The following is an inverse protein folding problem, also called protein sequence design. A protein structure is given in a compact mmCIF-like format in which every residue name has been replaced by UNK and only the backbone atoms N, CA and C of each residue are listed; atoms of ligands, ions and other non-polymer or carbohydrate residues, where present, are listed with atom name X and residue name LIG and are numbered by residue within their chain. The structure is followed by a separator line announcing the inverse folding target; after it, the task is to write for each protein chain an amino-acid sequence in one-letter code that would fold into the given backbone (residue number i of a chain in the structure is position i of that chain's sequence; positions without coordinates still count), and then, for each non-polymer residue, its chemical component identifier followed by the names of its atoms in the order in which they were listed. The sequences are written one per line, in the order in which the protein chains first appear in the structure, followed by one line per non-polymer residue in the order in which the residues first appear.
data_IF_145525317718
#
_entry.id   IF_145525317718
#
_cell.length_a   1.000
_cell.length_b   1.000
_cell.length_c   1.000
_cell.angle_alpha   90.00
_cell.angle_beta   90.00
_cell.angle_gamma   90.00
#
_symmetry.space_group_name_H-M   'P 1'
#
loop_
_entity.id
_entity.type
_entity.pdbx_description
1 polymer ?
#
# COMPACT_ATOMS: atom_id res chain seq x y z
N UNK A 1 5.59 -9.30 -3.84
CA UNK A 1 6.67 -9.07 -2.82
C UNK A 1 5.68 -8.84 -1.09
N UNK A 2 5.79 -9.07 -0.16
CA UNK A 2 5.13 -8.71 1.30
C UNK A 2 5.66 -7.48 1.58
N UNK A 3 4.24 -6.83 2.50
CA UNK A 3 4.64 -5.57 2.79
C UNK A 3 3.24 -5.87 3.99
N UNK A 4 3.94 -5.52 5.58
CA UNK A 4 3.29 -5.61 6.91
C UNK A 4 1.93 -4.35 6.90
N UNK A 5 0.81 -5.18 7.22
CA UNK A 5 0.07 -3.92 8.01
C UNK A 5 0.33 -2.73 8.56
N UNK A 6 1.47 -3.46 9.28
CA UNK A 6 1.84 -1.89 10.05
C UNK A 6 2.43 -0.41 9.55
N UNK A 7 2.57 -0.85 7.93
CA UNK A 7 3.24 0.03 6.86
C UNK A 7 2.28 1.25 6.53
N UNK A 8 0.63 0.67 6.84
CA UNK A 8 -0.59 1.18 6.49
C UNK A 8 -0.82 1.64 7.65
N UNK A 9 -0.87 0.74 8.99
CA UNK A 9 -2.16 1.13 10.03
C UNK A 9 -1.21 0.07 11.15
N UNK A 10 -0.59 0.79 12.16
CA UNK A 10 0.53 0.53 13.56
C UNK A 10 -0.78 -0.54 14.14
N UNK A 11 -1.84 -0.90 14.53
CA UNK A 11 -3.00 -1.46 15.50
C UNK A 11 -4.35 -0.50 15.74
N UNK A 12 -5.14 -1.75 16.44
CA UNK A 12 -5.92 -1.00 16.96
C UNK A 12 -5.77 -0.64 18.31
N UNK A 13 -5.12 -0.07 18.85
CA UNK A 13 -5.37 0.45 20.39
C UNK A 13 -6.97 2.05 20.12
N UNK A 14 -7.35 2.13 21.33
CA UNK A 14 -8.25 2.64 21.48
C UNK A 14 -7.60 4.44 20.66
N UNK A 15 -6.59 4.83 20.31
CA UNK A 15 -6.47 5.81 19.28
C UNK A 15 -5.97 4.92 18.23
N UNK A 16 -6.29 4.76 16.68
CA UNK A 16 -5.64 4.20 15.66
C UNK A 16 -3.83 4.93 15.33
N UNK A 17 -3.48 3.62 15.46
CA UNK A 17 -1.94 4.59 15.06
C UNK A 17 -1.62 4.48 13.38
N UNK A 18 -1.45 5.39 12.94
CA UNK A 18 -1.16 5.70 11.67
C UNK A 18 0.38 4.89 10.95
N UNK A 19 0.58 4.14 9.93
CA UNK A 19 1.68 3.94 9.54
C UNK A 19 2.46 4.67 8.88
N UNK A 20 3.62 4.53 8.56
CA UNK A 20 4.61 5.40 7.34
C UNK A 20 3.55 5.59 6.10
N UNK A 21 2.99 5.23 6.02
CA UNK A 21 1.94 5.68 4.39
C UNK A 21 1.12 6.85 4.47
N UNK A 22 0.65 7.16 5.86
CA UNK A 22 -0.01 8.61 6.39
C UNK A 22 1.06 9.96 6.30
N UNK A 23 1.92 9.15 6.92
CA UNK A 23 3.19 10.40 6.66
C UNK A 23 3.97 10.61 5.14
N UNK A 24 3.27 9.92 4.35
CA UNK A 24 4.22 9.62 3.48
C UNK A 24 3.19 10.86 2.26
N UNK A 25 1.40 10.20 2.65
CA UNK A 25 0.45 10.66 2.03
C UNK A 25 0.52 12.30 2.43
N UNK A 26 0.67 12.62 3.49
CA UNK A 26 0.37 14.26 4.33
C UNK A 26 1.76 14.70 3.96
N UNK A 27 2.62 14.25 3.76
CA UNK A 27 3.48 15.33 2.58
C UNK A 27 3.70 15.28 1.11
N UNK A 28 2.84 14.47 0.83
CA UNK A 28 2.71 14.33 -0.51
C UNK A 28 3.77 14.01 -1.37
N UNK A 29 4.53 13.01 -0.64
CA UNK A 29 5.54 12.14 -0.95
C UNK A 29 5.46 10.76 -1.50
N UNK A 30 5.31 10.73 -3.08
CA UNK A 30 4.77 9.50 -4.00
C UNK A 30 5.96 9.42 -4.42
N UNK A 31 7.45 9.74 -4.37
CA UNK A 31 8.64 9.28 -4.77
C UNK A 31 8.71 8.29 -3.92
N UNK A 32 8.63 8.48 -2.64
CA UNK A 32 9.35 8.18 -1.32
C UNK A 32 8.41 6.74 -1.68
N UNK A 33 7.47 6.65 -1.42
CA UNK A 33 6.17 5.47 -1.65
C UNK A 33 6.97 4.76 -2.99
N UNK A 34 7.02 5.25 -4.26
CA UNK A 34 7.36 4.48 -5.36
C UNK A 34 8.92 4.08 -4.55
N UNK A 35 9.68 4.59 -4.50
CA UNK A 35 11.40 4.25 -4.31
C UNK A 35 11.25 2.88 -3.55
N UNK A 36 10.21 3.08 -1.73
CA UNK A 36 9.80 2.15 -1.03
C UNK A 36 9.76 1.07 -1.42
N UNK A 37 8.25 1.03 -2.51
CA UNK A 37 7.83 -0.35 -2.99
C UNK A 37 8.52 -0.99 -3.97
N UNK A 38 9.36 -0.51 -4.76
CA UNK A 38 10.48 -0.58 -5.81
C UNK A 38 11.80 -1.46 -5.11
N UNK A 39 12.06 -0.60 -4.02
CA UNK A 39 13.50 -1.42 -3.73
C UNK A 39 12.62 -2.57 -2.63
N UNK A 40 11.86 -2.62 -1.65
CA UNK A 40 10.79 -3.75 -1.31
C UNK A 40 10.90 -5.43 -2.78
N UNK A 41 10.91 -4.87 -3.76
CA UNK A 41 10.66 -5.65 -4.96
C UNK A 41 11.64 -6.33 -4.84
N UNK A 42 12.83 -5.41 -5.52
CA UNK A 42 14.17 -5.80 -5.33
C UNK A 42 14.93 -6.92 -4.18
N UNK A 43 14.55 -6.08 -2.83
CA UNK A 43 15.42 -6.70 -1.93
C UNK A 43 14.18 -8.21 -0.86
N UNK A 44 14.37 -9.13 -2.02
CA UNK A 44 13.32 -9.91 -1.25
C UNK A 44 13.51 -11.03 -0.54
N UNK A 45 15.31 -11.19 -0.50
CA UNK A 45 16.20 -11.65 0.45
C UNK A 45 17.11 -11.70 1.51
N UNK A 46 17.66 -12.26 2.20
CA UNK A 46 18.89 -11.79 3.11
C UNK A 46 19.73 -11.70 2.59
N UNK A 47 20.51 -10.76 2.64
CA UNK A 47 20.94 -9.82 4.38
C UNK A 47 19.62 -8.83 4.26
N UNK A 48 18.69 -8.43 2.84
CA UNK A 48 17.74 -7.79 2.96
C UNK A 48 18.47 -5.93 2.22
N UNK A 49 19.64 -6.18 1.58
CA UNK A 49 20.51 -5.27 0.95
C UNK A 49 20.31 -4.77 -0.02
N UNK A 50 20.07 -4.19 -0.61
CA UNK A 50 20.19 -3.76 -2.28
C UNK A 50 21.83 -3.81 -2.54
N UNK A 51 22.10 -4.24 -4.06
CA UNK A 51 23.22 -4.20 -4.85
C UNK A 51 23.69 -2.73 -4.89
N UNK A 52 24.94 -2.12 -4.97
CA UNK A 52 25.57 -0.54 -5.15
C UNK A 52 24.85 -0.35 -6.24
N UNK A 53 24.08 0.68 -6.01
CA UNK A 53 23.28 1.52 -7.40
C UNK A 53 23.50 2.86 -7.37
N UNK A 54 23.55 3.65 -8.37
CA UNK A 54 23.63 4.93 -9.14
C UNK A 54 22.30 5.31 -8.72
N UNK A 55 22.09 6.80 -8.24
CA UNK A 55 21.08 7.08 -8.09
C UNK A 55 20.29 7.56 -9.22
N UNK A 56 20.72 7.60 -10.77
CA UNK A 56 20.55 7.60 -11.75
C UNK A 56 19.23 6.12 -11.92
N UNK A 57 19.97 4.68 -11.63
CA UNK A 57 19.64 4.10 -11.87
C UNK A 57 17.87 3.87 -11.47
N UNK A 58 18.03 4.12 -9.87
CA UNK A 58 16.46 4.49 -9.38
C UNK A 58 15.80 5.41 -9.93
N UNK A 59 16.29 6.61 -10.27
CA UNK A 59 15.49 8.16 -11.25
C UNK A 59 15.11 7.07 -12.60
N UNK A 60 15.76 6.28 -13.36
CA UNK A 60 15.36 5.65 -14.84
C UNK A 60 14.10 4.83 -14.23
N UNK A 61 14.52 3.63 -13.31
CA UNK A 61 13.69 3.21 -12.90
C UNK A 61 11.89 3.63 -12.63
N UNK A 62 12.08 4.89 -12.20
CA UNK A 62 10.57 5.51 -11.85
C UNK A 62 10.38 6.46 -12.80
N UNK A 63 10.86 6.42 -13.86
CA UNK A 63 10.67 7.27 -15.15
C UNK A 63 10.97 8.33 -15.28
N UNK A 64 11.82 8.73 -14.13
CA UNK A 64 12.73 10.56 -13.67
C UNK A 64 13.68 10.61 -15.11
N UNK A 65 13.81 10.53 -16.08
CA UNK A 65 14.42 10.42 -17.29
C UNK A 65 15.45 11.39 -17.53
N UNK A 66 13.47 12.33 -18.15
CA UNK A 66 13.85 13.48 -19.16
C UNK A 66 14.54 14.85 -18.09
N UNK A 67 14.89 14.52 -16.88
CA UNK A 67 15.88 15.23 -16.50
C UNK A 67 16.99 14.76 -15.49
N UNK A 68 17.47 14.66 -15.90
CA UNK A 68 18.72 13.21 -15.67
C UNK A 68 19.30 14.01 -13.97
N UNK A 69 19.77 15.46 -13.77
CA UNK A 69 20.30 15.40 -12.59
C UNK A 69 18.83 16.27 -11.49
N UNK A 70 17.80 16.51 -12.35
CA UNK A 70 16.76 17.11 -11.19
C UNK A 70 15.79 15.45 -10.40
N UNK A 71 16.03 14.21 -11.49
CA UNK A 71 15.82 12.75 -11.31
C UNK A 71 16.70 12.65 -9.95
N UNK A 72 17.93 12.19 -10.39
CA UNK A 72 19.25 12.07 -9.03
C UNK A 72 18.95 12.97 -8.16
N UNK A 73 18.57 14.29 -7.93
CA UNK A 73 18.79 14.71 -6.70
C UNK A 73 17.01 14.65 -5.78
N UNK A 74 16.19 14.61 -6.91
CA UNK A 74 14.83 14.00 -5.98
C UNK A 74 14.70 12.61 -5.50
N UNK A 75 15.57 11.95 -6.09
CA UNK A 75 15.84 10.49 -5.39
C UNK A 75 16.62 10.47 -4.58
N UNK A 76 17.84 11.21 -4.42
CA UNK A 76 18.77 10.99 -3.34
C UNK A 76 17.84 11.75 -2.12
N UNK A 77 17.01 13.05 -2.19
CA UNK A 77 15.83 13.95 -1.54
C UNK A 77 15.33 12.44 -0.87
N UNK A 78 14.29 11.54 -1.29
CA UNK A 78 13.40 10.59 -1.28
C UNK A 78 14.21 9.54 -0.17
N UNK A 79 15.59 8.85 -0.62
CA UNK A 79 16.50 8.17 0.29
C UNK A 79 16.66 8.87 1.50
N UNK A 80 16.96 9.94 1.84
CA UNK A 80 16.81 10.82 3.07
C UNK A 80 16.01 11.10 3.67
N UNK A 81 14.78 11.06 2.98
CA UNK A 81 13.62 10.82 3.64
C UNK A 81 12.97 9.73 4.57
N UNK A 82 13.06 8.70 3.65
CA UNK A 82 13.41 7.15 3.77
C UNK A 82 14.02 6.93 5.27
N UNK A 83 15.11 7.70 5.44
CA UNK A 83 15.90 7.15 6.35
C UNK A 83 15.93 7.80 7.35
N UNK A 84 15.56 8.92 7.07
CA UNK A 84 15.63 10.56 8.82
C UNK A 84 13.62 10.24 8.98
N UNK A 85 13.15 10.47 8.24
CA UNK A 85 11.79 10.57 8.48
C UNK A 85 10.86 9.33 8.48
N UNK A 86 10.68 8.26 7.77
CA UNK A 86 9.60 7.40 7.69
C UNK A 86 10.71 6.33 8.41
N UNK A 87 12.10 6.30 8.49
CA UNK A 87 12.88 4.74 9.24
C UNK A 87 12.70 3.95 8.50
N UNK A 88 11.76 3.32 7.21
CA UNK A 88 12.26 2.44 6.32
C UNK A 88 13.45 1.45 5.84
N UNK A 89 14.53 2.47 5.82
CA UNK A 89 15.91 1.68 4.92
C UNK A 89 16.93 2.28 5.78
N UNK A 90 18.12 1.59 5.86
CA UNK A 90 19.42 2.59 6.11
C UNK A 90 20.29 2.55 4.92
N UNK A 91 20.96 3.63 5.58
CA UNK A 91 21.76 3.91 3.89
C UNK A 91 23.01 3.80 4.22
N UNK A 92 23.82 2.95 3.83
CA UNK A 92 25.63 2.73 3.38
C UNK A 92 25.66 3.10 1.64
N UNK A 93 27.28 3.13 1.75
CA UNK A 93 28.04 3.36 0.94
C UNK A 93 28.54 2.18 0.59
N UNK A 94 29.01 2.05 -0.76
CA UNK A 94 29.83 0.94 -1.70
C UNK A 94 31.07 2.11 -2.85
N UNK A 95 31.98 2.83 -1.93
CA UNK A 95 32.40 3.55 -2.89
C UNK A 95 31.38 5.26 -3.31
N UNK A 96 31.11 5.25 -4.58
CA UNK A 96 30.72 6.16 -4.58
C UNK A 96 29.08 6.03 -4.76
N UNK A 97 28.82 4.76 -4.95
CA UNK A 97 26.95 4.09 -5.33
C UNK A 97 26.59 4.27 -3.33
N UNK A 98 25.30 4.17 -3.60
CA UNK A 98 24.39 4.10 -2.36
C UNK A 98 23.55 2.30 -2.39
N UNK A 99 24.01 2.05 -1.13
CA UNK A 99 23.54 0.25 -0.74
C UNK A 99 22.48 0.94 0.42
N UNK A 100 21.33 0.27 0.34
CA UNK A 100 20.11 0.36 0.83
C UNK A 100 19.88 -1.19 1.76
N UNK A 101 19.81 -0.64 3.20
CA UNK A 101 19.15 -2.21 3.89
C UNK A 101 17.56 -1.76 4.08
N UNK A 102 16.41 -2.65 4.10
CA UNK A 102 15.73 -2.50 4.18
C UNK A 102 15.37 -2.28 5.97
N UNK A 103 14.85 -1.57 6.64
CA UNK A 103 14.44 -1.59 7.95
C UNK A 103 12.32 -2.22 8.01
N UNK A 104 12.59 -2.06 9.05
CA UNK A 104 10.93 -2.57 9.53
C UNK A 104 9.64 -1.70 9.09
N UNK A 105 8.73 -2.04 8.44
CA UNK A 105 7.71 -1.13 7.98
C UNK A 105 7.00 -0.10 8.53
N UNK A 106 6.51 -0.62 10.11
CA UNK A 106 6.58 0.00 10.64
C UNK A 106 7.10 1.26 10.94
N UNK A 107 8.17 1.73 10.36
CA UNK A 107 8.32 2.93 10.79
C UNK A 107 9.68 2.98 12.34
N UNK A 108 9.40 2.11 12.92
CA UNK A 108 10.41 1.65 13.82
C UNK A 108 11.77 1.66 13.87
N UNK A 109 12.30 2.05 13.15
CA UNK A 109 13.70 1.82 12.38
C UNK A 109 14.16 0.40 12.75
N UNK A 110 14.00 -0.56 13.44
CA UNK A 110 14.43 -2.06 13.25
C UNK A 110 14.93 -2.86 12.37
N UNK A 111 15.66 -3.77 12.48
CA UNK A 111 16.07 -4.14 11.12
C UNK A 111 15.17 -5.30 10.72
N UNK A 112 15.05 -4.96 9.19
CA UNK A 112 13.70 -6.05 8.53
C UNK A 112 14.12 -7.51 9.02
N UNK A 113 12.74 -8.32 8.67
CA UNK A 113 12.93 -9.60 8.92
C UNK A 113 11.34 -10.10 7.97
N UNK A 114 11.49 -11.03 7.14
CA UNK A 114 10.28 -11.55 6.61
C UNK A 114 9.52 -11.50 7.44
N UNK A 115 7.86 -10.85 6.98
CA UNK A 115 6.93 -11.98 7.88
C UNK A 115 6.35 -12.86 7.62
N UNK A 116 5.36 -13.30 9.13
CA UNK A 116 5.28 -14.34 8.40
C UNK A 116 4.03 -14.94 8.89
N UNK A 117 2.94 -13.55 9.48
CA UNK A 117 1.77 -13.63 9.82
C UNK A 117 1.18 -14.78 10.98
N UNK A 118 2.47 -14.77 12.08
CA UNK A 118 2.14 -15.35 13.15
C UNK A 118 1.17 -14.39 13.98
N UNK A 119 1.69 -13.48 13.90
CA UNK A 119 0.77 -12.60 14.84
C UNK A 119 0.62 -11.24 14.02
N UNK A 120 -0.50 -10.66 15.42
CA UNK A 120 -0.90 -9.18 14.51
C UNK A 120 -0.03 -8.35 13.82
N UNK A 121 1.04 -8.29 14.30
CA UNK A 121 2.42 -7.03 14.29
C UNK A 121 2.72 -8.20 13.16
N UNK A 122 2.73 -9.31 12.69
CA UNK A 122 3.21 -9.77 10.97
C UNK A 122 2.74 -9.69 10.32
N UNK A 123 0.85 -9.57 10.47
CA UNK A 123 0.48 -9.64 9.42
C UNK A 123 0.92 -9.01 8.23
N UNK A 124 0.35 -9.34 7.05
CA UNK A 124 1.16 -8.93 5.78
C UNK A 124 -0.12 -9.16 4.73
N UNK A 125 0.41 -8.41 3.41
CA UNK A 125 -0.80 -8.35 2.35
C UNK A 125 0.40 -8.32 1.13
N UNK A 126 0.25 -9.15 0.17
CA UNK A 126 1.20 -9.14 -1.27
C UNK A 126 0.75 -7.95 -2.18
N UNK A 127 1.94 -7.35 -2.69
CA UNK A 127 1.60 -6.71 -3.91
C UNK A 127 2.48 -7.57 -5.10
N UNK A 128 1.60 -7.64 -5.83
CA UNK A 128 1.98 -8.43 -7.31
C UNK A 128 2.81 -7.80 -8.23
N UNK A 129 3.80 -8.78 -8.27
CA UNK A 129 5.33 -8.04 -9.42
C UNK A 129 4.10 -7.22 -10.61
N UNK A 130 3.17 -7.92 -11.14
CA UNK A 130 2.22 -6.88 -12.26
C UNK A 130 2.10 -5.63 -12.10
N UNK A 131 2.23 -4.91 -10.55
CA UNK A 131 2.04 -3.86 -10.34
C UNK A 131 3.15 -2.75 -10.85
N UNK A 132 4.37 -3.37 -10.90
CA UNK A 132 5.37 -3.08 -11.78
C UNK A 132 5.57 -3.30 -13.62
N UNK A 133 5.71 -4.59 -13.64
CA UNK A 133 5.66 -5.26 -15.02
C UNK A 133 4.44 -5.84 -15.88
N UNK A 134 3.56 -5.20 -15.28
CA UNK A 134 2.28 -5.66 -15.99
C UNK A 134 2.10 -4.62 -16.83
N UNK A 135 0.87 -4.66 -18.18
CA UNK A 135 1.35 -3.76 -19.50
C UNK A 135 0.34 -2.59 -18.92
N UNK A 136 -0.32 -2.40 -17.55
CA UNK A 136 -0.67 -1.51 -17.55
C UNK A 136 0.32 -0.69 -16.21
N UNK A 137 1.48 -1.17 -16.02
CA UNK A 137 2.36 -0.35 -15.40
C UNK A 137 1.96 0.54 -14.27
N UNK A 138 1.02 -0.11 -13.48
CA UNK A 138 0.04 0.85 -12.66
C UNK A 138 0.86 1.78 -10.98
N UNK A 139 2.36 1.52 -11.54
CA UNK A 139 3.17 2.45 -10.58
C UNK A 139 3.58 3.85 -11.44
N UNK A 140 3.35 3.43 -12.63
CA UNK A 140 2.91 5.02 -13.24
C UNK A 140 2.12 5.60 -13.52
N UNK A 141 0.92 4.65 -13.87
CA UNK A 141 -0.84 5.28 -14.23
C UNK A 141 -1.68 5.55 -12.78
N UNK A 142 -1.23 5.05 -12.09
CA UNK A 142 -2.10 4.99 -10.47
C UNK A 142 -1.70 6.69 -10.07
N UNK A 143 -2.90 7.40 -9.61
CA UNK A 143 -2.47 8.57 -8.70
C UNK A 143 -1.81 7.94 -7.49
N UNK A 144 -1.46 8.92 -7.45
CA UNK A 144 -0.99 8.99 -5.62
C UNK A 144 -2.04 8.46 -4.45
N UNK A 145 -3.43 9.05 -4.36
CA UNK A 145 -4.04 8.53 -3.97
C UNK A 145 -5.00 7.29 -3.81
N UNK A 146 -4.81 6.84 -5.70
CA UNK A 146 -5.03 5.95 -5.57
C UNK A 146 -3.97 4.66 -5.46
N UNK A 147 -2.82 4.97 -5.50
CA UNK A 147 -1.49 4.04 -5.05
C UNK A 147 -1.90 3.68 -3.69
N UNK A 148 -2.07 4.64 -2.48
CA UNK A 148 -2.64 4.78 -1.47
C UNK A 148 -4.10 3.66 -1.13
N UNK A 149 -4.74 4.09 -1.86
CA UNK A 149 -6.15 3.41 -1.26
C UNK A 149 -6.01 1.94 -1.66
N UNK A 150 -5.13 1.45 -2.81
CA UNK A 150 -4.56 0.35 -3.04
C UNK A 150 -3.89 -0.47 -2.04
N UNK A 151 -3.02 -0.05 -1.33
CA UNK A 151 -2.15 -0.39 -0.29
C UNK A 151 -3.30 -0.64 0.97
N UNK A 152 -4.32 0.00 0.98
CA UNK A 152 -4.78 0.26 1.94
C UNK A 152 -6.20 -1.15 2.00
N UNK A 153 -5.99 -0.84 0.53
CA UNK A 153 -7.59 -1.74 0.52
C UNK A 153 -6.97 -3.62 0.49
N UNK A 154 -5.55 -3.76 -0.21
CA UNK A 154 -4.75 -4.65 0.25
C UNK A 154 -5.11 -5.49 1.95
N UNK A 155 -5.27 -4.38 2.58
CA UNK A 155 -5.01 -4.93 4.03
C UNK A 155 -6.27 -5.66 4.77
N UNK A 156 -7.48 -5.26 3.98
CA UNK A 156 -8.76 -5.59 4.17
C UNK A 156 -9.38 -6.55 3.53
N UNK A 157 -10.09 -7.60 4.27
CA UNK A 157 -11.42 -8.36 3.82
C UNK A 157 -12.10 -8.07 1.92
N UNK A 158 -12.13 -9.36 1.68
CA UNK A 158 -12.85 -9.14 0.27
C UNK A 158 -14.30 -8.64 0.71
N UNK A 159 -15.03 -7.39 -0.54
CA UNK A 159 -16.23 -7.26 0.07
C UNK A 159 -16.04 -5.96 1.61
N UNK A 160 -15.06 -5.27 1.79
CA UNK A 160 -15.19 -4.63 2.72
C UNK A 160 -15.71 -3.80 2.68
N UNK A 161 -16.71 -2.74 3.64
CA UNK A 161 -16.59 -1.43 3.95
C UNK A 161 -15.85 -0.80 4.40
N UNK A 162 -15.72 0.29 3.17
CA UNK A 162 -15.10 1.62 4.14
C UNK A 162 -15.77 2.91 3.85
N UNK A 163 -16.49 3.10 5.08
CA UNK A 163 -16.82 4.63 5.02
C UNK A 163 -16.07 5.66 4.85
N UNK A 164 -15.71 6.06 3.71
CA UNK A 164 -14.59 7.40 3.35
C UNK A 164 -14.73 8.52 4.26
N UNK A 165 -15.64 8.99 5.19
CA UNK A 165 -15.49 10.14 6.44
C UNK A 165 -14.66 9.08 7.86
N UNK A 166 -14.67 8.03 7.52
CA UNK A 166 -13.89 6.93 8.52
C UNK A 166 -12.14 7.12 8.11
N UNK A 167 -12.13 7.34 6.79
CA UNK A 167 -10.64 6.95 6.15
C UNK A 167 -9.62 7.78 7.07
N UNK A 168 -9.98 8.90 7.46
CA UNK A 168 -9.25 9.86 8.42
C UNK A 168 -8.97 9.14 9.33
N UNK A 169 -10.09 8.72 10.54
CA UNK A 169 -9.37 8.36 11.53
C UNK A 169 -8.76 6.59 11.54
N UNK A 170 -9.27 5.54 10.56
CA UNK A 170 -8.33 4.50 10.57
C UNK A 170 -6.85 4.52 9.58
N UNK A 171 -6.76 5.29 8.47
CA UNK A 171 -5.28 5.53 7.72
C UNK A 171 -4.92 6.76 7.67
N UNK A 172 -5.46 7.35 8.05
CA UNK A 172 -5.25 9.00 8.03
C UNK A 172 -5.56 9.52 6.28
N UNK A 173 -6.08 8.87 5.84
CA UNK A 173 -6.51 9.41 4.67
C UNK A 173 -7.62 10.23 4.67
N UNK A 174 -7.66 11.79 3.73
CA UNK A 174 -8.30 12.34 3.86
C UNK A 174 -9.69 11.96 2.85
N UNK A 175 -11.01 12.54 3.43
CA UNK A 175 -12.22 11.63 2.76
C UNK A 175 -12.27 11.89 1.45
N UNK A 176 -12.17 12.80 0.69
CA UNK A 176 -11.71 13.49 -0.64
C UNK A 176 -10.53 12.59 -1.23
N UNK A 177 -9.94 12.25 -0.52
CA UNK A 177 -8.24 10.96 -1.26
C UNK A 177 -8.87 10.26 -1.30
N UNK A 178 -9.44 9.92 -0.25
CA UNK A 178 -10.09 8.13 -0.23
C UNK A 178 -11.37 7.79 -1.15
N UNK A 179 -11.73 8.84 -1.67
CA UNK A 179 -12.97 8.40 -3.03
C UNK A 179 -12.27 9.13 -3.84
N UNK A 180 -11.15 9.82 -4.28
CA UNK A 180 -10.17 9.96 -5.40
C UNK A 180 -10.18 8.60 -5.79
N UNK A 181 -9.29 8.16 -4.58
CA UNK A 181 -8.23 6.92 -4.91
C UNK A 181 -9.50 5.96 -5.28
N UNK A 182 -10.28 5.59 -4.47
CA UNK A 182 -11.46 4.50 -4.68
C UNK A 182 -11.73 4.44 -6.15
N UNK A 183 -12.18 5.73 -7.05
CA UNK A 183 -12.93 5.95 -7.84
C UNK A 183 -11.73 5.66 -8.84
N UNK A 184 -10.55 6.29 -8.90
CA UNK A 184 -9.78 5.70 -10.02
C UNK A 184 -9.62 4.26 -10.02
N UNK A 185 -9.08 3.55 -8.81
CA UNK A 185 -8.96 2.32 -8.82
C UNK A 185 -10.39 1.21 -9.48
N UNK A 186 -11.35 1.76 -9.43
CA UNK A 186 -12.95 1.19 -9.73
C UNK A 186 -12.63 1.49 -11.76
N UNK A 187 -12.18 2.48 -12.02
CA UNK A 187 -12.09 3.09 -13.29
C UNK A 187 -11.42 2.62 -13.99
N UNK A 188 -10.16 1.78 -12.98
CA UNK A 188 -8.95 0.97 -13.43
C UNK A 188 -9.50 0.06 -13.73
N UNK A 189 -10.68 -1.08 -13.02
CA UNK A 189 -10.61 -1.91 -13.00
C UNK A 189 -10.05 -2.69 -11.86
N UNK A 190 -9.25 -2.93 -10.72
CA UNK A 190 -8.50 -3.11 -10.10
C UNK A 190 -9.76 -3.54 -8.80
N UNK A 191 -10.33 -2.45 -8.77
CA UNK A 191 -11.71 -2.74 -7.52
C UNK A 191 -13.23 -2.57 -8.08
N UNK A 192 -13.60 -3.55 -7.36
CA UNK A 192 -15.37 -3.58 -7.42
C UNK A 192 -15.99 -3.20 -6.66
N UNK A 193 -17.10 -2.76 -6.95
CA UNK A 193 -18.32 -1.67 -5.83
C UNK A 193 -19.48 -2.66 -6.23
N UNK A 194 -20.20 -3.05 -4.92
CA UNK A 194 -21.47 -3.73 -4.86
C UNK A 194 -22.13 -2.27 -3.82
N UNK A 195 -23.15 -1.58 -4.27
CA UNK A 195 -24.07 -1.55 -3.44
C UNK A 195 -25.24 -1.83 -2.44
N UNK A 196 -25.16 -1.74 -1.51
CA UNK A 196 -26.12 -2.74 -0.46
C UNK A 196 -26.83 -1.85 -0.01
N UNK A 197 -28.34 -1.99 -0.04
CA UNK A 197 -29.51 -0.99 0.60
C UNK A 197 -29.62 -1.55 2.21
N UNK A 198 -29.52 -0.98 3.47
CA UNK A 198 -30.08 -1.31 4.53
C UNK A 198 -31.47 -0.36 5.10
N UNK A 199 -32.25 -0.99 5.58
CA UNK A 199 -33.09 -0.63 6.69
C UNK A 199 -32.29 0.62 7.46
N UNK A 200 -32.42 2.53 7.54
CA UNK A 200 -31.83 3.31 8.62
C UNK A 200 -33.22 4.03 8.95
N UNK A 201 -33.87 3.26 9.57
CA UNK A 201 -35.43 4.16 9.87
C UNK A 201 -34.79 5.51 10.29
N UNK A 202 -34.08 6.17 11.24
CA UNK A 202 -33.77 8.04 11.49
C UNK A 202 -33.19 8.64 9.57
N UNK A 203 -33.10 7.63 9.01
CA UNK A 203 -32.68 8.39 7.73
C UNK A 203 -34.26 8.70 7.20
N UNK A 204 -34.25 10.47 6.19
CA UNK A 204 -35.27 10.67 5.56
C UNK A 204 -36.35 9.90 4.79
N UNK A 205 -35.27 8.66 4.43
CA UNK A 205 -36.05 7.82 3.26
C UNK A 205 -35.99 6.42 3.78
N UNK A 206 -35.85 5.96 5.11
CA UNK A 206 -35.91 5.24 5.52
C UNK A 206 -34.96 3.87 5.32
N UNK A 207 -33.48 4.28 4.56
CA UNK A 207 -32.73 3.40 4.04
C UNK A 207 -31.45 4.39 3.54
N UNK A 208 -30.64 3.96 3.56
CA UNK A 208 -29.42 3.77 3.60
C UNK A 208 -28.18 2.76 2.38
N UNK A 209 -27.59 3.79 1.96
CA UNK A 209 -26.67 2.81 0.84
C UNK A 209 -25.66 2.62 1.18
N UNK A 210 -24.94 1.37 1.18
CA UNK A 210 -23.47 1.08 2.12
C UNK A 210 -23.00 0.68 0.69
N UNK A 211 -21.36 0.94 0.49
CA UNK A 211 -20.57 0.16 -0.82
C UNK A 211 -19.47 -0.52 -0.04
N UNK A 212 -19.53 -1.77 -1.00
CA UNK A 212 -18.88 -3.10 -0.45
C UNK A 212 -17.88 -2.89 -1.67
N UNK A 213 -16.15 -3.35 -1.43
CA UNK A 213 -15.43 -2.93 -2.08
C UNK A 213 -14.76 -4.54 -2.17
N UNK A 214 -14.23 -5.09 -3.35
CA UNK A 214 -13.56 -6.07 -3.67
C UNK A 214 -12.58 -5.52 -4.61
N UNK A 215 -11.15 -6.21 -4.23
CA UNK A 215 -9.85 -6.07 -4.64
C UNK A 215 -9.67 -7.29 -5.49
N UNK A 216 -9.66 -7.08 -7.12
CA UNK A 216 -9.60 -7.83 -8.28
C UNK A 216 -8.19 -8.46 -8.15
N UNK A 217 -8.36 -9.77 -8.45
CA UNK A 217 -7.32 -10.63 -8.91
C UNK A 217 -5.85 -9.85 -9.51
N UNK A 218 -4.89 -9.74 -9.45
CA UNK A 218 -4.12 -10.64 -8.13
C UNK A 218 -3.98 -9.89 -7.03
N UNK A 219 -4.17 -8.66 -6.76
CA UNK A 219 -4.49 -8.10 -5.69
C UNK A 219 -5.02 -8.29 -4.70
N UNK A 220 -6.39 -8.88 -4.93
CA UNK A 220 -7.47 -9.21 -3.72
C UNK A 220 -6.32 -10.22 -2.94
N UNK A 221 -6.84 -10.70 -1.78
CA UNK A 221 -6.66 -11.88 -1.18
C UNK A 221 -7.57 -12.59 -1.91
N UNK A 222 -7.34 -14.03 -2.28
CA UNK A 222 -7.73 -15.36 -2.48
C UNK A 222 -8.30 -15.80 -1.55
N UNK A 223 -9.98 -15.20 -1.25
CA UNK A 223 -10.80 -16.03 -0.17
C UNK A 223 -11.25 -16.77 -0.55
N UNK A 224 -10.84 -18.43 0.26
CA UNK A 224 -11.24 -19.67 0.25
C UNK A 224 -12.98 -19.73 0.14
N UNK A 225 -13.16 -19.39 -1.21
CA UNK A 225 -14.75 -19.42 -1.42
C UNK A 225 -15.28 -20.82 0.07
N UNK A 226 -15.69 -19.89 1.07
CA UNK A 226 -17.18 -20.73 1.93
C UNK A 226 -18.05 -21.91 1.32
N UNK A 227 -17.14 -22.89 1.10
CA UNK A 227 -17.91 -24.31 0.67
C UNK A 227 -19.26 -23.99 1.72
N UNK A 228 -20.33 -23.51 0.74
CA UNK A 228 -21.85 -23.58 1.52
C UNK A 228 -22.11 -25.02 0.89
N UNK A 229 -21.86 -25.92 1.95
CA UNK A 229 -22.90 -27.33 1.72
C UNK A 229 -24.46 -26.84 1.47
N UNK A 230 -24.70 -26.81 0.75
CA UNK A 230 -26.42 -26.73 -0.05
C UNK A 230 -26.94 -28.19 0.60
N UNK A 231 -27.61 -28.58 1.83
CA UNK A 231 -27.61 -29.63 3.00
C UNK A 231 -28.79 -30.76 1.38
N UNK A 232 -28.08 -31.63 1.47
CA UNK A 232 -29.13 -32.60 0.27
C UNK A 232 -30.36 -32.77 1.57
N UNK A 233 -31.37 -32.63 0.34
CA UNK A 233 -33.11 -32.86 1.08
C UNK A 233 -32.60 -34.04 0.62
N UNK A 234 -32.94 -35.26 2.21
CA UNK A 234 -33.33 -36.74 1.66
C UNK A 234 -34.41 -36.72 1.62
N UNK A 235 -35.11 -36.94 0.74
CA UNK A 235 -36.67 -37.59 0.36
C UNK A 235 -36.90 -39.18 1.11
#
# INVERSE_FOLDING_TARGET
MNVRHSFVQGGRQAKPVHGPLHRMLAAHDERALDLFLLHRALVSAEPWTSRPLDSRVWARALGLQHDADQGVTAVSKAWRRMEGTYRLVDRGRSGRLTVLTALREDGTGKAYTSPNGGTRAERYFTLPFDYWTGEQRWYTTLTFPAKVMLLVSSTLKPGFVLPTEKARDWYGVSTESAERGLRVLRESGLIERVTRVKDAPLSPTGKSQEYHYTLKRPYGRSGRPKLTVIGAVAS
#
